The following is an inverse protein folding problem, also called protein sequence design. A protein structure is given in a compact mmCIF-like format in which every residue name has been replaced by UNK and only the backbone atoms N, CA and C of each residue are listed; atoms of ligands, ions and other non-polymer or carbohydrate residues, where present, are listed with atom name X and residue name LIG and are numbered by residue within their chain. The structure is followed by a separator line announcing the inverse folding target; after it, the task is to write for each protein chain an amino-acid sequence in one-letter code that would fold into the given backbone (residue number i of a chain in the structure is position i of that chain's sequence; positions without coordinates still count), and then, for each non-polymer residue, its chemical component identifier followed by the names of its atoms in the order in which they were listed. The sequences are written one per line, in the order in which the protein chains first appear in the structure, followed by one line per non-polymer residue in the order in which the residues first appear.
data_IF_292284780313
#
_entry.id   IF_292284780313
#
_cell.length_a   1.000
_cell.length_b   1.000
_cell.length_c   1.000
_cell.angle_alpha   90.00
_cell.angle_beta   90.00
_cell.angle_gamma   90.00
#
_symmetry.space_group_name_H-M   'P 1'
#
loop_
_entity.id
_entity.type
_entity.pdbx_description
1 polymer ?
2 non-polymer ?
3 water ?
#
# COMPACT_ATOMS: atom_id res chain seq x y z
N UNK A 12 4.48 8.03 25.61
CA UNK A 12 3.79 7.44 24.46
C UNK A 12 4.05 5.95 24.36
N UNK A 13 4.61 5.38 25.42
CA UNK A 13 4.91 3.95 25.49
C UNK A 13 4.15 3.35 26.66
N UNK A 14 3.45 2.25 26.42
CA UNK A 14 2.63 1.62 27.43
C UNK A 14 1.16 1.99 27.38
N UNK A 15 0.72 2.72 26.36
CA UNK A 15 -0.67 3.08 26.18
C UNK A 15 -1.15 2.56 24.83
N UNK A 16 -2.38 2.05 24.82
CA UNK A 16 -2.99 1.50 23.61
C UNK A 16 -4.34 2.15 23.40
N UNK A 17 -4.51 2.83 22.27
CA UNK A 17 -5.72 3.59 21.96
C UNK A 17 -6.37 2.99 20.72
N UNK A 18 -7.21 1.98 20.93
CA UNK A 18 -7.90 1.32 19.83
C UNK A 18 -9.25 1.99 19.60
N UNK A 20 -10.46 6.21 20.33
CA UNK A 20 -11.01 7.00 21.42
C UNK A 20 -10.62 6.47 22.80
N UNK A 21 -11.05 5.25 23.11
CA UNK A 21 -10.74 4.66 24.40
C UNK A 21 -9.25 4.33 24.48
N UNK A 22 -8.58 4.89 25.48
CA UNK A 22 -7.16 4.65 25.71
C UNK A 22 -6.99 3.76 26.92
N UNK A 23 -6.14 2.74 26.79
CA UNK A 23 -5.92 1.77 27.85
C UNK A 23 -4.44 1.70 28.19
N UNK A 24 -4.13 1.87 29.48
CA UNK A 24 -2.76 1.72 29.96
C UNK A 24 -2.48 0.23 30.09
N UNK A 25 -1.85 -0.34 29.08
CA UNK A 25 -1.60 -1.78 29.00
C UNK A 25 -0.11 -2.06 28.87
N UNK A 26 0.22 -3.33 28.75
CA UNK A 26 1.59 -3.76 28.53
C UNK A 26 1.56 -4.87 27.48
N UNK A 27 2.70 -5.55 27.33
CA UNK A 27 2.85 -6.52 26.26
C UNK A 27 2.07 -7.79 26.55
N UNK A 28 2.13 -8.27 27.79
CA UNK A 28 1.46 -9.51 28.17
C UNK A 28 -0.03 -9.30 28.48
N UNK A 29 -0.54 -8.10 28.24
CA UNK A 29 -1.99 -7.89 28.19
C UNK A 29 -2.58 -8.31 26.84
N UNK A 30 -1.76 -8.85 25.95
CA UNK A 30 -2.18 -9.28 24.62
C UNK A 30 -2.00 -10.78 24.48
N UNK A 31 -2.88 -11.40 23.70
CA UNK A 31 -2.85 -12.83 23.45
C UNK A 31 -2.39 -13.07 22.02
N UNK A 32 -1.29 -13.80 21.86
CA UNK A 32 -0.70 -14.05 20.55
C UNK A 32 -1.54 -15.11 19.82
N UNK A 33 -2.18 -14.71 18.72
CA UNK A 33 -3.01 -15.60 17.93
C UNK A 33 -2.29 -16.14 16.70
N UNK A 34 -0.98 -16.00 16.63
CA UNK A 34 -0.20 -16.52 15.53
C UNK A 34 0.40 -15.42 14.67
N UNK A 35 1.31 -15.84 13.79
CA UNK A 35 1.99 -14.93 12.88
C UNK A 35 1.24 -14.80 11.57
N UNK A 36 1.28 -13.60 11.00
CA UNK A 36 0.63 -13.32 9.73
C UNK A 36 1.69 -13.26 8.63
N UNK A 37 1.59 -14.18 7.68
CA UNK A 37 2.52 -14.23 6.56
C UNK A 37 3.96 -14.50 6.98
N UNK A 43 8.37 -9.58 11.35
CA UNK A 43 7.46 -10.46 12.08
C UNK A 43 6.26 -9.69 12.58
N UNK A 44 5.08 -9.99 12.02
CA UNK A 44 3.83 -9.33 12.38
C UNK A 44 2.92 -10.36 13.02
N UNK A 45 2.53 -10.11 14.27
CA UNK A 45 1.68 -11.01 15.02
C UNK A 45 0.24 -10.50 15.02
N UNK A 46 -0.70 -11.43 14.94
CA UNK A 46 -2.11 -11.15 15.18
C UNK A 46 -2.39 -11.39 16.66
N UNK A 47 -2.76 -10.33 17.38
CA UNK A 47 -2.90 -10.40 18.83
C UNK A 47 -4.27 -9.89 19.26
N UNK A 48 -4.74 -10.40 20.38
CA UNK A 48 -6.03 -10.03 20.95
C UNK A 48 -5.82 -9.30 22.27
N UNK A 49 -6.50 -8.18 22.44
CA UNK A 49 -6.45 -7.40 23.67
C UNK A 49 -7.31 -8.10 24.72
N UNK A 50 -6.67 -8.66 25.75
CA UNK A 50 -7.38 -9.46 26.74
C UNK A 50 -8.39 -8.65 27.53
N UNK A 51 -8.21 -7.33 27.65
CA UNK A 51 -9.11 -6.51 28.45
C UNK A 51 -10.48 -6.40 27.80
N UNK A 52 -10.51 -6.08 26.51
CA UNK A 52 -11.76 -5.87 25.78
C UNK A 52 -12.09 -7.00 24.82
N UNK A 53 -11.10 -7.53 24.10
CA UNK A 53 -11.33 -8.52 23.06
C UNK A 53 -10.97 -8.05 21.66
N UNK A 54 -10.44 -6.84 21.50
CA UNK A 54 -10.10 -6.34 20.18
C UNK A 54 -8.90 -7.10 19.62
N UNK A 55 -8.94 -7.33 18.30
CA UNK A 55 -7.85 -8.01 17.60
C UNK A 55 -7.05 -6.97 16.84
N UNK A 56 -5.74 -6.97 17.06
CA UNK A 56 -4.84 -5.99 16.45
C UNK A 56 -3.65 -6.72 15.83
N UNK A 57 -2.94 -6.00 14.98
CA UNK A 57 -1.70 -6.47 14.39
C UNK A 57 -0.53 -5.84 15.14
N UNK A 58 0.46 -6.67 15.48
CA UNK A 58 1.61 -6.23 16.27
C UNK A 58 2.88 -6.68 15.57
N UNK A 59 3.75 -5.72 15.24
CA UNK A 59 5.07 -6.00 14.72
C UNK A 59 6.08 -6.00 15.85
N UNK A 60 6.94 -7.01 15.88
CA UNK A 60 7.94 -7.16 16.93
C UNK A 60 9.33 -6.90 16.35
N UNK A 61 9.99 -5.87 16.87
CA UNK A 61 11.36 -5.54 16.50
C UNK A 61 12.28 -5.96 17.63
N UNK A 62 13.08 -7.00 17.41
CA UNK A 62 14.01 -7.48 18.42
C UNK A 62 15.27 -6.60 18.42
N UNK A 63 15.79 -6.34 19.63
CA UNK A 63 16.96 -5.48 19.75
C UNK A 63 18.19 -6.11 19.10
N UNK A 64 18.27 -7.44 19.08
CA UNK A 64 19.38 -8.15 18.47
C UNK A 64 19.16 -8.42 16.98
N UNK A 65 18.12 -7.86 16.38
CA UNK A 65 17.83 -8.11 14.98
C UNK A 65 18.83 -7.47 14.05
N UNK A 66 18.57 -7.62 12.76
CA UNK A 66 19.43 -7.04 11.73
C UNK A 66 19.41 -5.53 11.84
N UNK A 67 20.60 -4.92 11.76
CA UNK A 67 20.72 -3.48 11.92
C UNK A 67 20.00 -2.73 10.81
N UNK A 68 20.07 -3.25 9.58
CA UNK A 68 19.41 -2.58 8.46
C UNK A 68 17.90 -2.77 8.53
N UNK A 69 17.44 -3.94 8.98
CA UNK A 69 16.00 -4.17 9.08
C UNK A 69 15.39 -3.33 10.20
N UNK A 70 16.10 -3.20 11.32
CA UNK A 70 15.58 -2.39 12.42
C UNK A 70 15.53 -0.91 12.03
N UNK A 71 16.52 -0.44 11.25
CA UNK A 71 16.50 0.94 10.79
C UNK A 71 15.33 1.20 9.85
N UNK A 72 14.99 0.22 9.02
CA UNK A 72 13.85 0.39 8.12
C UNK A 72 12.53 0.30 8.88
N UNK A 73 12.47 -0.50 9.94
CA UNK A 73 11.26 -0.59 10.75
C UNK A 73 11.03 0.72 11.50
N UNK A 74 12.09 1.32 12.03
CA UNK A 74 11.96 2.58 12.76
C UNK A 74 11.56 3.72 11.82
N UNK A 75 12.05 3.70 10.58
CA UNK A 75 11.67 4.74 9.63
C UNK A 75 10.21 4.60 9.22
N UNK A 76 9.73 3.36 9.07
CA UNK A 76 8.33 3.14 8.75
C UNK A 76 7.43 3.65 9.87
N UNK A 77 7.77 3.32 11.12
CA UNK A 77 6.97 3.79 12.25
C UNK A 77 7.01 5.30 12.37
N UNK A 78 8.13 5.92 12.00
CA UNK A 78 8.24 7.38 12.07
C UNK A 78 7.21 8.04 11.17
N UNK A 79 7.08 7.55 9.93
CA UNK A 79 6.10 8.12 9.00
C UNK A 79 4.68 7.81 9.47
N UNK A 80 4.47 6.60 9.99
CA UNK A 80 3.14 6.19 10.43
C UNK A 80 2.65 7.07 11.58
N UNK A 81 3.54 7.36 12.54
CA UNK A 81 3.15 8.22 13.66
C UNK A 81 2.87 9.64 13.20
N UNK A 82 3.57 10.12 12.16
CA UNK A 82 3.33 11.46 11.65
C UNK A 82 1.98 11.55 10.95
N UNK A 83 1.51 10.47 10.35
CA UNK A 83 0.31 10.49 9.51
C UNK A 83 -0.91 9.94 10.25
N UNK A 84 -1.10 10.35 11.51
CA UNK A 84 -2.26 9.92 12.28
C UNK A 84 -3.57 10.49 11.75
N UNK A 85 -3.52 11.46 10.85
CA UNK A 85 -4.72 12.12 10.33
C UNK A 85 -5.04 11.76 8.89
N UNK A 86 -4.19 10.97 8.23
CA UNK A 86 -4.47 10.54 6.87
C UNK A 86 -5.26 9.23 6.89
N UNK A 87 -6.46 9.19 6.32
CA UNK A 87 -7.28 7.98 6.41
C UNK A 87 -6.88 6.86 5.46
N UNK A 88 -5.87 7.09 4.61
CA UNK A 88 -5.41 6.09 3.66
C UNK A 88 -4.06 5.50 4.07
N UNK A 89 -3.71 5.60 5.35
CA UNK A 89 -2.46 5.06 5.88
C UNK A 89 -2.78 4.27 7.13
N UNK A 90 -2.14 3.10 7.28
CA UNK A 90 -2.37 2.24 8.43
C UNK A 90 -2.08 3.00 9.70
N UNK A 91 -3.07 3.08 10.58
CA UNK A 91 -2.91 3.78 11.85
C UNK A 91 -2.24 2.87 12.87
N UNK A 92 -1.40 3.48 13.72
CA UNK A 92 -0.73 2.78 14.80
C UNK A 92 -1.44 3.09 16.10
N UNK A 93 -1.76 2.07 16.88
CA UNK A 93 -2.55 2.24 18.08
C UNK A 93 -1.70 2.49 19.33
N UNK A 94 -0.47 1.99 19.35
CA UNK A 94 0.38 2.17 20.51
C UNK A 94 1.73 1.53 20.31
N UNK A 95 2.52 1.56 21.37
CA UNK A 95 3.90 1.07 21.32
C UNK A 95 4.30 0.58 22.71
N UNK A 96 4.99 -0.55 22.74
CA UNK A 96 5.54 -1.11 23.98
C UNK A 96 7.02 -1.38 23.79
N UNK A 97 7.83 -0.84 24.70
CA UNK A 97 9.28 -0.95 24.64
C UNK A 97 9.74 -1.75 25.85
N UNK A 98 10.37 -2.90 25.60
CA UNK A 98 10.96 -3.73 26.64
C UNK A 98 12.48 -3.67 26.51
N UNK A 99 13.15 -4.32 27.46
CA UNK A 99 14.62 -4.36 27.44
C UNK A 99 15.17 -5.15 26.27
N UNK A 100 14.35 -5.94 25.59
CA UNK A 100 14.82 -6.78 24.48
C UNK A 100 14.04 -6.61 23.19
N UNK A 101 12.88 -5.94 23.20
CA UNK A 101 12.03 -5.87 22.02
C UNK A 101 11.34 -4.52 21.95
N UNK A 102 10.78 -4.24 20.78
CA UNK A 102 9.88 -3.12 20.56
C UNK A 102 8.65 -3.65 19.84
N UNK A 103 7.48 -3.52 20.47
CA UNK A 103 6.24 -3.99 19.89
C UNK A 103 5.44 -2.79 19.37
N UNK A 104 4.99 -2.89 18.12
CA UNK A 104 4.29 -1.80 17.45
C UNK A 104 2.88 -2.31 17.16
N UNK A 105 1.91 -1.82 17.93
CA UNK A 105 0.51 -2.20 17.71
C UNK A 105 -0.09 -1.36 16.60
N UNK A 106 -0.75 -2.02 15.65
CA UNK A 106 -1.29 -1.35 14.48
C UNK A 106 -2.69 -1.85 14.18
N UNK A 107 -3.37 -1.12 13.31
CA UNK A 107 -4.69 -1.51 12.84
C UNK A 107 -4.60 -2.82 12.07
N UNK A 108 -5.50 -3.76 12.39
CA UNK A 108 -5.48 -5.07 11.76
C UNK A 108 -6.22 -5.00 10.43
N UNK A 109 -5.47 -5.10 9.33
CA UNK A 109 -6.06 -5.15 8.00
C UNK A 109 -6.30 -6.59 7.58
N UNK A 110 -6.95 -6.75 6.43
CA UNK A 110 -7.24 -8.07 5.91
C UNK A 110 -6.04 -8.71 5.24
N UNK A 111 -5.75 -8.28 4.01
CA UNK A 111 -4.61 -8.80 3.26
C UNK A 111 -4.22 -7.76 2.22
N UNK A 112 -3.13 -8.03 1.51
CA UNK A 112 -2.64 -7.12 0.49
C UNK A 112 -3.27 -7.44 -0.87
N UNK A 113 -3.18 -6.46 -1.78
CA UNK A 113 -3.75 -6.64 -3.11
C UNK A 113 -3.03 -7.73 -3.89
N UNK A 114 -1.76 -7.99 -3.56
CA UNK A 114 -1.04 -9.08 -4.21
C UNK A 114 -1.65 -10.43 -3.88
N UNK A 115 -2.06 -10.62 -2.61
CA UNK A 115 -2.72 -11.86 -2.24
C UNK A 115 -4.17 -11.89 -2.68
N UNK A 116 -4.79 -10.72 -2.86
CA UNK A 116 -6.14 -10.68 -3.42
C UNK A 116 -6.13 -11.14 -4.88
N UNK A 117 -5.08 -10.77 -5.62
CA UNK A 117 -4.99 -11.19 -7.02
C UNK A 117 -4.76 -12.69 -7.14
N UNK A 118 -3.96 -13.26 -6.24
CA UNK A 118 -3.68 -14.69 -6.31
C UNK A 118 -4.90 -15.52 -5.92
N UNK A 119 -5.73 -15.03 -5.01
CA UNK A 119 -6.94 -15.75 -4.63
C UNK A 119 -8.05 -15.54 -5.65
N UNK A 120 -8.09 -14.38 -6.31
CA UNK A 120 -9.04 -14.17 -7.39
C UNK A 120 -8.73 -15.07 -8.59
N UNK A 121 -7.46 -15.40 -8.80
CA UNK A 121 -7.01 -16.18 -9.94
C UNK A 121 -7.43 -15.54 -11.25
N UNK A 122 -7.47 -14.21 -11.30
CA UNK A 122 -7.88 -13.50 -12.47
C UNK A 122 -7.86 -11.99 -12.26
N UNK A 123 -8.38 -11.25 -13.23
CA UNK A 123 -8.39 -9.78 -13.12
C UNK A 123 -9.26 -9.30 -11.97
N UNK A 124 -8.90 -8.15 -11.42
CA UNK A 124 -9.66 -7.49 -10.38
C UNK A 124 -10.55 -6.43 -11.03
N UNK A 125 -11.83 -6.35 -10.68
CA UNK A 125 -12.74 -5.43 -11.38
C UNK A 125 -12.26 -3.98 -11.30
N UNK A 126 -12.66 -3.21 -12.32
CA UNK A 126 -12.24 -1.82 -12.41
C UNK A 126 -12.81 -0.99 -11.27
N UNK A 127 -14.05 -1.26 -10.87
CA UNK A 127 -14.67 -0.47 -9.80
C UNK A 127 -13.93 -0.64 -8.48
N UNK A 128 -13.30 -1.80 -8.26
CA UNK A 128 -12.49 -1.98 -7.06
C UNK A 128 -11.17 -1.22 -7.21
N UNK A 129 -10.56 -1.29 -8.38
CA UNK A 129 -9.31 -0.57 -8.62
C UNK A 129 -9.51 0.94 -8.67
N UNK A 130 -10.72 1.39 -8.98
CA UNK A 130 -10.99 2.82 -8.95
C UNK A 130 -10.92 3.38 -7.54
N UNK A 131 -11.59 2.72 -6.59
CA UNK A 131 -11.47 3.10 -5.19
C UNK A 131 -10.05 2.92 -4.68
N UNK A 132 -9.35 1.89 -5.18
CA UNK A 132 -7.95 1.68 -4.81
C UNK A 132 -7.07 2.82 -5.33
N UNK A 133 -7.31 3.26 -6.57
CA UNK A 133 -6.52 4.34 -7.14
C UNK A 133 -6.68 5.62 -6.32
N UNK A 134 -7.93 5.97 -5.98
CA UNK A 134 -8.19 7.21 -5.24
C UNK A 134 -7.49 7.19 -3.90
N UNK A 135 -7.50 6.05 -3.22
CA UNK A 135 -6.89 5.96 -1.90
C UNK A 135 -5.38 6.09 -1.96
N UNK A 136 -4.76 5.55 -3.01
CA UNK A 136 -3.30 5.52 -3.07
C UNK A 136 -2.74 6.89 -3.46
N UNK A 137 -3.39 7.59 -4.39
CA UNK A 137 -2.88 8.88 -4.82
C UNK A 137 -3.00 9.91 -3.69
N UNK A 138 -4.10 9.88 -2.95
CA UNK A 138 -4.25 10.81 -1.83
C UNK A 138 -3.26 10.50 -0.72
N UNK A 139 -2.95 9.22 -0.51
CA UNK A 139 -1.92 8.86 0.47
C UNK A 139 -0.54 9.34 0.01
N UNK A 140 -0.22 9.14 -1.27
CA UNK A 140 1.05 9.62 -1.79
C UNK A 140 1.09 11.14 -1.85
N UNK A 141 -0.05 11.78 -2.09
CA UNK A 141 -0.10 13.24 -2.10
C UNK A 141 0.01 13.81 -0.69
N UNK A 142 -0.57 13.11 0.30
CA UNK A 142 -0.44 13.55 1.68
C UNK A 142 0.99 13.45 2.18
N UNK A 143 1.75 12.47 1.68
CA UNK A 143 3.12 12.28 2.15
C UNK A 143 4.05 13.35 1.61
N UNK A 144 3.85 13.76 0.36
CA UNK A 144 4.71 14.79 -0.24
C UNK A 144 4.35 16.19 0.24
N UNK A 145 3.07 16.42 0.56
CA UNK A 145 2.63 17.77 0.93
C UNK A 145 2.89 18.05 2.40
N UNK A 146 2.30 17.25 3.29
CA UNK A 146 2.37 17.53 4.71
C UNK A 146 3.67 17.09 5.37
N UNK A 147 4.44 16.22 4.72
CA UNK A 147 5.67 15.71 5.32
C UNK A 147 6.85 15.67 4.37
N UNK A 148 6.68 16.01 3.10
CA UNK A 148 7.79 15.93 2.15
C UNK A 148 8.31 14.53 1.98
N UNK A 149 7.42 13.53 1.97
CA UNK A 149 7.80 12.12 1.93
C UNK A 149 7.45 11.56 0.56
N UNK A 150 8.41 10.85 -0.04
CA UNK A 150 8.15 10.03 -1.21
C UNK A 150 8.24 8.58 -0.77
N UNK A 151 7.40 7.73 -1.37
CA UNK A 151 7.30 6.34 -0.94
C UNK A 151 8.41 5.48 -1.51
N UNK A 152 8.59 5.53 -2.83
CA UNK A 152 9.66 4.85 -3.56
C UNK A 152 9.53 3.33 -3.53
N UNK A 153 8.32 2.80 -3.34
CA UNK A 153 8.11 1.35 -3.37
C UNK A 153 6.63 0.99 -3.44
N UNK A 154 5.89 1.60 -4.37
CA UNK A 154 4.47 1.32 -4.50
C UNK A 154 4.28 0.06 -5.34
N UNK A 155 3.57 -0.92 -4.79
CA UNK A 155 3.33 -2.19 -5.47
C UNK A 155 2.14 -2.86 -4.81
N UNK A 156 1.52 -3.86 -5.48
CA UNK A 156 0.32 -4.49 -4.91
C UNK A 156 0.53 -5.08 -3.52
N UNK A 157 1.74 -5.54 -3.20
CA UNK A 157 1.99 -6.07 -1.87
C UNK A 157 1.96 -5.00 -0.78
N UNK A 158 1.97 -3.72 -1.16
CA UNK A 158 1.93 -2.61 -0.22
C UNK A 158 0.56 -1.94 -0.14
N UNK A 159 -0.47 -2.56 -0.72
CA UNK A 159 -1.83 -2.03 -0.71
C UNK A 159 -2.68 -2.97 0.12
N UNK A 160 -3.11 -2.51 1.30
CA UNK A 160 -3.85 -3.34 2.24
C UNK A 160 -5.35 -3.09 2.13
N UNK A 161 -6.12 -4.16 2.18
CA UNK A 161 -7.57 -4.13 2.21
C UNK A 161 -8.05 -4.72 3.53
N UNK A 162 -9.35 -4.54 3.82
CA UNK A 162 -9.91 -5.07 5.05
C UNK A 162 -11.37 -5.45 4.82
N UNK A 163 -11.99 -6.01 5.86
CA UNK A 163 -13.38 -6.47 5.75
C UNK A 163 -14.35 -5.30 5.64
N UNK A 164 -13.98 -4.13 6.15
CA UNK A 164 -14.84 -2.95 6.11
C UNK A 164 -14.71 -2.17 4.81
N UNK A 165 -13.89 -2.64 3.87
CA UNK A 165 -13.73 -1.96 2.60
C UNK A 165 -12.72 -0.84 2.56
N UNK A 166 -11.84 -0.75 3.56
CA UNK A 166 -10.84 0.30 3.60
C UNK A 166 -9.64 -0.09 2.75
N UNK A 167 -9.01 0.92 2.14
CA UNK A 167 -7.84 0.75 1.29
C UNK A 167 -6.77 1.71 1.79
N UNK A 168 -5.61 1.16 2.16
CA UNK A 168 -4.54 1.96 2.76
C UNK A 168 -3.18 1.51 2.25
N UNK A 169 -2.26 2.46 2.22
CA UNK A 169 -0.85 2.20 1.93
C UNK A 169 -0.12 1.94 3.24
N UNK A 170 0.83 1.01 3.21
CA UNK A 170 1.41 0.49 4.46
C UNK A 170 2.90 0.76 4.59
N UNK A 171 3.74 0.20 3.72
CA UNK A 171 5.18 0.16 3.98
C UNK A 171 5.84 1.47 3.59
N UNK A 172 6.50 2.11 4.56
CA UNK A 172 7.32 3.29 4.32
C UNK A 172 8.75 3.09 4.82
N UNK A 173 9.25 1.86 4.71
CA UNK A 173 10.55 1.52 5.27
C UNK A 173 11.73 2.13 4.54
N UNK A 174 11.56 2.49 3.26
CA UNK A 174 12.63 3.09 2.48
C UNK A 174 12.15 4.43 1.91
N UNK A 175 11.22 5.08 2.61
CA UNK A 175 10.72 6.36 2.18
C UNK A 175 11.78 7.44 2.32
N UNK A 176 11.77 8.39 1.40
CA UNK A 176 12.76 9.46 1.40
C UNK A 176 12.18 10.83 1.68
N UNK A 177 13.02 11.78 2.05
CA UNK A 177 12.58 13.14 2.34
C UNK A 177 12.84 14.06 1.15
N UNK A 191 11.68 -4.36 -6.49
CA UNK A 191 11.76 -3.01 -7.05
C UNK A 191 11.73 -3.05 -8.56
N UNK A 192 10.75 -3.77 -9.11
CA UNK A 192 10.53 -3.84 -10.55
C UNK A 192 9.48 -2.84 -11.03
N UNK A 193 9.06 -1.92 -10.17
CA UNK A 193 8.08 -0.89 -10.49
C UNK A 193 8.74 0.48 -10.58
N UNK A 194 10.02 0.51 -10.97
CA UNK A 194 10.80 1.74 -10.93
C UNK A 194 10.49 2.63 -12.12
N UNK A 195 10.40 3.93 -11.87
CA UNK A 195 10.14 4.90 -12.93
C UNK A 195 11.34 5.00 -13.86
N UNK A 196 11.12 5.39 -15.13
CA UNK A 196 12.25 5.58 -16.04
C UNK A 196 13.24 6.62 -15.58
N UNK A 197 12.78 7.68 -14.91
CA UNK A 197 13.68 8.70 -14.41
C UNK A 197 14.46 8.23 -13.20
N UNK A 198 14.05 7.14 -12.56
CA UNK A 198 14.76 6.59 -11.42
C UNK A 198 15.88 5.63 -11.82
N UNK A 199 15.82 5.07 -13.02
CA UNK A 199 16.90 4.23 -13.50
C UNK A 199 17.93 5.03 -14.31
N UNK A 200 17.49 6.09 -14.98
CA UNK A 200 18.38 6.97 -15.74
C UNK A 200 17.97 8.42 -15.48
N UNK A 201 18.44 9.00 -14.37
CA UNK A 201 18.13 10.40 -14.01
C UNK A 201 18.70 11.39 -15.02
N UNK A 211 10.45 12.68 -7.33
CA UNK A 211 9.34 13.60 -7.51
C UNK A 211 8.05 12.83 -7.76
N UNK A 212 7.79 12.51 -9.03
CA UNK A 212 6.61 11.75 -9.42
C UNK A 212 6.97 10.32 -9.84
N UNK A 213 8.04 9.77 -9.27
CA UNK A 213 8.41 8.40 -9.57
C UNK A 213 7.43 7.40 -9.01
N UNK A 214 6.75 7.74 -7.91
CA UNK A 214 5.75 6.87 -7.34
C UNK A 214 4.52 6.75 -8.21
N UNK A 215 4.34 7.66 -9.18
CA UNK A 215 3.19 7.58 -10.08
C UNK A 215 3.39 6.46 -11.09
N UNK A 216 4.63 6.26 -11.56
CA UNK A 216 4.90 5.16 -12.47
C UNK A 216 4.69 3.81 -11.79
N UNK A 217 5.08 3.69 -10.53
CA UNK A 217 4.88 2.44 -9.80
C UNK A 217 3.40 2.12 -9.65
N UNK A 218 2.58 3.15 -9.43
CA UNK A 218 1.14 2.94 -9.34
C UNK A 218 0.55 2.47 -10.67
N UNK A 219 1.06 3.00 -11.78
CA UNK A 219 0.55 2.59 -13.07
C UNK A 219 0.85 1.14 -13.39
N UNK A 220 2.06 0.68 -13.04
CA UNK A 220 2.41 -0.72 -13.25
C UNK A 220 1.57 -1.62 -12.35
N UNK A 221 1.31 -1.16 -11.12
CA UNK A 221 0.48 -1.94 -10.21
C UNK A 221 -0.95 -2.06 -10.71
N UNK A 222 -1.47 -1.00 -11.33
CA UNK A 222 -2.84 -1.03 -11.83
C UNK A 222 -2.97 -1.98 -13.02
N UNK A 223 -2.00 -1.96 -13.93
CA UNK A 223 -2.05 -2.86 -15.09
C UNK A 223 -1.95 -4.31 -14.63
N UNK A 224 -1.12 -4.58 -13.62
CA UNK A 224 -0.97 -5.94 -13.11
C UNK A 224 -2.26 -6.43 -12.46
N UNK A 225 -2.91 -5.57 -11.66
CA UNK A 225 -4.14 -5.98 -10.98
C UNK A 225 -5.32 -6.03 -11.93
N UNK A 226 -5.31 -5.19 -12.98
CA UNK A 226 -6.44 -5.16 -13.90
C UNK A 226 -6.41 -6.30 -14.92
N UNK A 227 -5.23 -6.82 -15.22
CA UNK A 227 -5.09 -7.92 -16.17
C UNK A 227 -4.75 -9.24 -15.51
N UNK A 228 -4.36 -9.25 -14.24
CA UNK A 228 -3.91 -10.46 -13.60
C UNK A 228 -2.54 -10.94 -14.05
N UNK A 229 -1.83 -10.14 -14.84
CA UNK A 229 -0.52 -10.52 -15.37
C UNK A 229 0.46 -9.39 -15.16
N UNK A 230 1.61 -9.70 -14.59
CA UNK A 230 2.68 -8.72 -14.44
C UNK A 230 3.25 -8.38 -15.81
N UNK A 231 3.29 -7.11 -16.20
CA UNK A 231 3.79 -6.76 -17.54
C UNK A 231 5.20 -7.22 -17.84
N UNK A 232 6.00 -7.54 -16.82
CA UNK A 232 7.37 -7.98 -17.05
C UNK A 232 7.62 -9.34 -16.41
N UNK A 233 6.72 -10.30 -16.67
CA UNK A 233 6.85 -11.63 -16.08
C UNK A 233 7.85 -12.51 -16.84
N UNK A 234 8.07 -12.24 -18.12
CA UNK A 234 9.00 -13.03 -18.91
C UNK A 234 10.45 -12.72 -18.59
N UNK A 235 10.73 -11.64 -17.85
CA UNK A 235 12.10 -11.29 -17.52
C UNK A 235 12.65 -12.25 -16.47
N UNK A 236 13.93 -12.58 -16.60
CA UNK A 236 14.58 -13.52 -15.69
C UNK A 236 15.46 -12.85 -14.65
N UNK A 237 15.89 -11.61 -14.89
CA UNK A 237 16.72 -10.88 -13.95
C UNK A 237 16.16 -9.48 -13.74
N UNK A 238 16.60 -8.84 -12.65
CA UNK A 238 16.15 -7.49 -12.36
C UNK A 238 16.59 -6.51 -13.44
N UNK A 239 17.81 -6.67 -13.95
CA UNK A 239 18.31 -5.74 -14.96
C UNK A 239 17.51 -5.81 -16.24
N UNK A 240 17.07 -7.01 -16.64
CA UNK A 240 16.27 -7.13 -17.85
C UNK A 240 14.96 -6.37 -17.74
N UNK A 241 14.38 -6.32 -16.53
CA UNK A 241 13.17 -5.51 -16.32
C UNK A 241 13.48 -4.05 -16.58
N UNK A 242 14.63 -3.57 -16.10
CA UNK A 242 14.98 -2.17 -16.27
C UNK A 242 15.21 -1.81 -17.73
N UNK A 243 15.73 -2.74 -18.54
CA UNK A 243 15.95 -2.46 -19.95
C UNK A 243 14.63 -2.45 -20.73
N UNK A 244 13.70 -3.33 -20.38
CA UNK A 244 12.38 -3.30 -21.01
C UNK A 244 11.64 -2.02 -20.68
N UNK A 245 11.87 -1.46 -19.50
CA UNK A 245 11.19 -0.21 -19.12
C UNK A 245 11.66 0.93 -20.01
N UNK A 246 12.96 1.01 -20.28
CA UNK A 246 13.51 2.12 -21.06
C UNK A 246 13.45 1.88 -22.55
N UNK A 247 13.42 0.62 -23.00
CA UNK A 247 13.46 0.33 -24.42
C UNK A 247 12.08 0.12 -25.04
N UNK A 248 11.11 -0.37 -24.27
CA UNK A 248 9.79 -0.69 -24.80
C UNK A 248 8.80 0.43 -24.51
N UNK A 249 7.68 0.37 -25.23
CA UNK A 249 6.58 1.30 -24.98
C UNK A 249 5.94 0.99 -23.63
N UNK A 250 5.28 1.97 -23.01
CA UNK A 250 4.63 1.73 -21.72
C UNK A 250 3.59 0.63 -21.82
N UNK A 251 3.56 -0.28 -20.83
CA UNK A 251 2.56 -1.36 -20.87
C UNK A 251 1.16 -0.87 -20.50
N UNK A 252 0.38 -0.49 -21.52
CA UNK A 252 -0.92 0.10 -21.30
C UNK A 252 -1.99 -0.97 -21.09
N UNK A 253 -3.18 -0.52 -20.71
CA UNK A 253 -4.30 -1.42 -20.53
C UNK A 253 -4.80 -1.94 -21.88
N UNK A 254 -5.24 -3.19 -21.95
CA UNK A 254 -5.86 -3.68 -23.18
C UNK A 254 -7.18 -2.98 -23.46
N UNK A 255 -7.61 -3.07 -24.71
CA UNK A 255 -8.85 -2.45 -25.15
C UNK A 255 -10.02 -3.38 -25.37
N UNK A 256 -9.88 -4.67 -25.07
CA UNK A 256 -10.95 -5.64 -25.30
C UNK A 256 -11.47 -6.25 -23.99
N UNK A 257 -11.25 -5.58 -22.87
CA UNK A 257 -11.70 -6.06 -21.57
C UNK A 257 -12.74 -5.14 -20.94
N UNK A 258 -13.33 -4.24 -21.72
CA UNK A 258 -14.36 -3.36 -21.21
C UNK A 258 -13.88 -2.23 -20.33
N UNK A 259 -12.58 -1.96 -20.31
CA UNK A 259 -12.05 -0.89 -19.46
C UNK A 259 -12.59 0.46 -19.91
N UNK A 260 -13.04 1.26 -18.95
CA UNK A 260 -13.54 2.59 -19.27
C UNK A 260 -12.48 3.45 -19.95
N UNK A 261 -12.93 4.50 -20.64
CA UNK A 261 -12.00 5.45 -21.22
C UNK A 261 -11.22 6.22 -20.17
N UNK A 262 -11.84 6.50 -19.02
CA UNK A 262 -11.15 7.21 -17.96
C UNK A 262 -10.09 6.34 -17.30
N UNK A 263 -10.32 5.03 -17.21
CA UNK A 263 -9.34 4.13 -16.63
C UNK A 263 -8.09 4.03 -17.52
N UNK A 264 -8.29 3.84 -18.82
CA UNK A 264 -7.16 3.78 -19.74
C UNK A 264 -6.41 5.10 -19.81
N UNK A 265 -7.12 6.22 -19.67
CA UNK A 265 -6.46 7.52 -19.68
C UNK A 265 -5.60 7.72 -18.45
N UNK A 266 -6.09 7.30 -17.28
CA UNK A 266 -5.32 7.47 -16.05
C UNK A 266 -4.06 6.62 -16.04
N UNK A 267 -4.15 5.40 -16.57
CA UNK A 267 -2.97 4.54 -16.65
C UNK A 267 -1.98 5.10 -17.67
N UNK A 268 -2.49 5.66 -18.78
CA UNK A 268 -1.62 6.25 -19.79
C UNK A 268 -0.85 7.43 -19.22
N UNK A 269 -1.49 8.22 -18.34
CA UNK A 269 -0.81 9.37 -17.74
C UNK A 269 0.21 8.92 -16.71
N UNK A 270 -0.10 7.87 -15.95
CA UNK A 270 0.84 7.36 -14.95
C UNK A 270 2.07 6.75 -15.60
N UNK A 271 1.92 6.17 -16.79
CA UNK A 271 3.00 5.48 -17.47
C UNK A 271 3.70 6.36 -18.50
N UNK A 272 3.75 7.67 -18.26
CA UNK A 272 4.52 8.56 -19.12
C UNK A 272 6.00 8.37 -18.85
N UNK A 273 6.77 8.09 -19.91
CA UNK A 273 8.16 7.71 -19.74
C UNK A 273 9.03 8.89 -19.31
N UNK A 274 8.74 10.10 -19.79
CA UNK A 274 9.49 11.27 -19.36
C UNK A 274 8.79 11.90 -18.17
N UNK A 275 9.52 12.06 -17.06
CA UNK A 275 8.93 12.52 -15.81
C UNK A 275 8.47 13.96 -15.88
N UNK A 276 8.99 14.75 -16.82
CA UNK A 276 8.57 16.14 -16.95
C UNK A 276 7.13 16.23 -17.46
N UNK A 277 6.74 15.33 -18.37
CA UNK A 277 5.37 15.33 -18.84
C UNK A 277 4.43 14.54 -17.92
N UNK A 278 4.98 13.71 -17.04
CA UNK A 278 4.14 13.02 -16.07
C UNK A 278 3.55 14.04 -15.12
N UNK A 279 2.23 14.06 -14.94
CA UNK A 279 1.61 15.14 -14.16
C UNK A 279 1.89 15.01 -12.67
N UNK A 280 1.97 16.16 -12.01
CA UNK A 280 2.10 16.18 -10.56
C UNK A 280 0.81 15.69 -9.91
N UNK A 281 0.88 15.47 -8.60
CA UNK A 281 -0.27 14.97 -7.87
C UNK A 281 -1.44 15.96 -7.90
N UNK A 282 -1.14 17.26 -7.99
CA UNK A 282 -2.20 18.25 -8.06
C UNK A 282 -3.07 18.05 -9.30
N UNK A 283 -2.44 17.78 -10.44
CA UNK A 283 -3.20 17.50 -11.66
C UNK A 283 -3.80 16.11 -11.66
N UNK A 284 -3.13 15.15 -10.99
CA UNK A 284 -3.65 13.78 -10.96
C UNK A 284 -4.96 13.69 -10.20
N UNK A 285 -5.07 14.41 -9.08
CA UNK A 285 -6.29 14.38 -8.28
C UNK A 285 -7.46 15.05 -9.00
N UNK A 286 -7.23 15.70 -10.14
CA UNK A 286 -8.29 16.30 -10.93
C UNK A 286 -8.64 15.46 -12.16
N UNK A 287 -8.02 14.30 -12.32
CA UNK A 287 -8.35 13.42 -13.43
C UNK A 287 -9.78 12.91 -13.31
N UNK A 288 -10.42 12.69 -14.47
CA UNK A 288 -11.81 12.25 -14.47
C UNK A 288 -11.97 10.89 -13.80
N UNK A 289 -10.97 10.01 -13.93
CA UNK A 289 -11.02 8.72 -13.27
C UNK A 289 -10.97 8.87 -11.76
N UNK A 290 -10.29 9.91 -11.26
CA UNK A 290 -10.25 10.17 -9.83
C UNK A 290 -11.59 10.70 -9.34
N UNK A 291 -12.17 11.65 -10.09
CA UNK A 291 -13.39 12.31 -9.65
C UNK A 291 -14.59 11.37 -9.70
N UNK A 292 -14.58 10.37 -10.60
CA UNK A 292 -15.70 9.45 -10.68
C UNK A 292 -15.81 8.61 -9.41
N UNK A 293 -14.71 8.05 -8.94
CA UNK A 293 -14.71 7.17 -7.79
C UNK A 293 -14.53 7.89 -6.46
N UNK A 294 -14.30 9.21 -6.49
CA UNK A 294 -14.39 9.99 -5.27
C UNK A 294 -15.84 10.10 -4.79
N UNK A 295 -16.78 10.10 -5.72
CA UNK A 295 -18.20 10.24 -5.41
C UNK A 295 -18.98 8.95 -5.49
N UNK A 296 -18.55 8.02 -6.35
CA UNK A 296 -19.30 6.79 -6.57
C UNK A 296 -19.22 5.88 -5.35
N UNK A 297 -20.36 5.27 -5.01
CA UNK A 297 -20.43 4.32 -3.90
C UNK A 297 -20.21 2.92 -4.47
N UNK A 298 -19.07 2.31 -4.12
CA UNK A 298 -18.71 0.98 -4.57
C UNK A 298 -18.59 0.07 -3.35
N UNK A 299 -19.27 -1.07 -3.40
CA UNK A 299 -19.29 -2.01 -2.28
C UNK A 299 -17.99 -2.80 -2.27
N UNK A 300 -16.93 -2.14 -1.76
CA UNK A 300 -15.63 -2.80 -1.65
C UNK A 300 -15.66 -3.86 -0.55
N UNK A 301 -16.43 -3.63 0.51
CA UNK A 301 -16.43 -4.55 1.64
C UNK A 301 -16.99 -5.92 1.26
N UNK A 302 -18.09 -5.94 0.51
CA UNK A 302 -18.69 -7.22 0.13
C UNK A 302 -17.85 -7.95 -0.92
N UNK A 303 -17.25 -7.21 -1.85
CA UNK A 303 -16.35 -7.86 -2.81
C UNK A 303 -15.15 -8.45 -2.10
N UNK A 304 -14.65 -7.80 -1.05
CA UNK A 304 -13.53 -8.33 -0.30
C UNK A 304 -13.92 -9.62 0.42
N UNK A 305 -15.07 -9.61 1.10
CA UNK A 305 -15.52 -10.81 1.80
C UNK A 305 -15.84 -11.94 0.83
N UNK A 306 -16.36 -11.61 -0.36
CA UNK A 306 -16.65 -12.65 -1.34
C UNK A 306 -15.37 -13.31 -1.85
N UNK A 307 -14.32 -12.52 -2.09
CA UNK A 307 -13.06 -13.08 -2.54
C UNK A 307 -12.39 -13.87 -1.42
N UNK A 308 -12.42 -13.34 -0.20
CA UNK A 308 -11.80 -14.02 0.94
C UNK A 308 -12.49 -15.36 1.22
N UNK A 309 -13.79 -15.45 0.94
CA UNK A 309 -14.49 -16.71 1.17
C UNK A 309 -14.08 -17.80 0.19
N UNK A 310 -13.63 -17.40 -1.00
CA UNK A 310 -13.22 -18.37 -2.00
C UNK A 310 -11.87 -19.00 -1.62
N UNK A 311 -11.54 -20.09 -2.27
CA UNK A 311 -10.30 -20.81 -2.01
C UNK A 311 -9.48 -20.98 -3.28
X LIG B 1 0.66 -7.26 7.19
X LIG B 1 2.10 -9.14 4.36
X LIG B 1 1.12 -8.44 6.40
X LIG B 1 -1.66 -7.59 8.02
X LIG B 1 2.87 -10.24 6.29
X LIG B 1 3.31 -9.72 4.93
X LIG B 1 0.53 -8.81 2.59
X LIG B 1 1.11 -5.23 8.02
X LIG B 1 1.79 -3.94 8.35
X LIG B 1 3.05 -3.97 8.94
X LIG B 1 3.70 -2.79 9.25
X LIG B 1 3.10 -1.57 8.96
X LIG B 1 1.84 -1.53 8.36
X LIG B 1 1.19 -2.73 8.05
X LIG B 1 -2.64 -7.01 8.73
X LIG B 1 -1.31 -3.82 9.74
X LIG B 1 -1.40 -5.06 9.17
X LIG B 1 1.75 -10.78 2.87
X LIG B 1 -0.28 -5.63 8.40
X LIG B 1 1.59 -7.95 5.04
X LIG B 1 -0.48 -6.97 7.82
X LIG B 1 2.28 -9.11 7.14
X LIG B 1 1.50 -9.66 3.28
X LIG B 1 0.77 -8.39 1.15
X LIG B 1 1.62 -6.24 7.29
X LIG B 1 -2.53 -5.79 9.29
X LIG B 1 3.74 -0.40 9.26
#
# INVERSE_FOLDING_TARGET
MGHHHHHHSAKQTGYLTIGGQRYQAEINDLENLGEMGSGTCGQVWKMRFRKTGHVIAVKQMRRSGNKEENKRILMDLDVVLKSHDCPYIVQCFGTFITNTDVFIAMELMGTCAEKLKKRMQGPIPERILGKMTVAIVKALYYLKEKHGVIHRDVKPSNILLDERGQIKLCDFGISGRLVDSKAKTRSAGCAAYMAPERIDPPDPTKPDYDIRADVWSLGISLVELATGQFPYKNCKTDFEVLTKVLQEEPPLLPGHMGFSGDFQSFVKDCLTKDHRKRPKYNKLLEHSFIKRYETLEVDVASWFKDVMAKTESPRTSG
J0E N1 N2 C3 N4 C5 C6 C8 C11 C12 C13 C14 C15 C16 C17 C18 N C O C1 C10 C2 C4 C7 C9 N3 N5 O1
#
